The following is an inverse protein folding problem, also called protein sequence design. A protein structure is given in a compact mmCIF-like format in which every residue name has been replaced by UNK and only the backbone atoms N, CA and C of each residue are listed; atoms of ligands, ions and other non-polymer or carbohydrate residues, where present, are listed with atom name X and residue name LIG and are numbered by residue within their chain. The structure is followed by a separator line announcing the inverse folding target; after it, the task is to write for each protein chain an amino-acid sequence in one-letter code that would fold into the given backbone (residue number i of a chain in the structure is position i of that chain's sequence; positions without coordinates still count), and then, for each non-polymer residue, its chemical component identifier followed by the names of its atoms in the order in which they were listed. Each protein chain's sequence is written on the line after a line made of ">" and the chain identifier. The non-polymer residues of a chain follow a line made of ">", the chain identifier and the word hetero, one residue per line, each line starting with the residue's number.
data_IF_035405359269
#
_entry.id   IF_035405359269
#
_cell.length_a   1.000
_cell.length_b   1.000
_cell.length_c   1.000
_cell.angle_alpha   90.00
_cell.angle_beta   90.00
_cell.angle_gamma   90.00
#
_symmetry.space_group_name_H-M   'P 1'
#
loop_
_entity.id
_entity.type
_entity.pdbx_description
1 polymer ?
#
# COMPACT_ATOMS: atom_id res chain seq x y z
N UNK A 1 9.98 -11.29 7.54
CA UNK A 1 11.13 -12.27 6.07
C UNK A 1 9.83 -11.82 4.84
N UNK A 2 10.21 -10.75 4.17
CA UNK A 2 9.64 -10.72 2.69
C UNK A 2 10.29 -11.41 1.76
N UNK A 3 9.85 -12.06 1.14
CA UNK A 3 9.85 -13.02 0.03
C UNK A 3 10.71 -12.14 -1.25
N UNK A 4 12.17 -11.94 -0.72
CA UNK A 4 13.18 -11.29 -1.77
C UNK A 4 13.30 -12.30 -3.02
N UNK A 5 12.74 -13.65 -3.38
CA UNK A 5 12.90 -14.06 -4.29
C UNK A 5 11.79 -14.08 -5.62
N UNK A 6 10.54 -12.99 -4.85
CA UNK A 6 9.34 -12.95 -5.73
C UNK A 6 9.23 -11.45 -6.00
N UNK A 7 10.05 -10.66 -6.21
CA UNK A 7 10.85 -9.35 -6.40
C UNK A 7 11.04 -9.34 -7.67
N UNK A 8 11.50 -9.99 -8.48
CA UNK A 8 12.45 -10.63 -9.71
C UNK A 8 11.60 -9.88 -10.71
N UNK A 9 10.39 -10.03 -11.02
CA UNK A 9 9.21 -9.44 -11.69
C UNK A 9 9.46 -7.65 -12.03
N UNK A 10 9.29 -7.16 -10.48
CA UNK A 10 9.38 -6.48 -10.72
C UNK A 10 11.00 -5.59 -10.79
N UNK A 11 11.74 -5.91 -10.57
CA UNK A 11 13.12 -5.48 -10.86
C UNK A 11 13.21 -5.42 -12.37
N UNK A 12 12.98 -6.68 -13.15
CA UNK A 12 13.00 -6.90 -14.72
C UNK A 12 12.15 -5.49 -15.24
N UNK A 13 10.98 -4.96 -14.65
CA UNK A 13 10.22 -3.60 -14.57
C UNK A 13 10.67 -2.80 -14.59
N UNK A 14 11.44 -2.33 -13.76
CA UNK A 14 12.44 -1.40 -12.84
C UNK A 14 11.63 -0.60 -11.99
N UNK A 15 10.58 -1.37 -11.92
CA UNK A 15 9.69 -0.96 -10.23
C UNK A 15 11.45 -0.81 -9.03
N UNK A 16 11.08 0.75 -8.97
CA UNK A 16 11.62 1.19 -7.72
C UNK A 16 11.53 0.58 -6.17
N UNK A 17 10.34 -0.11 -6.01
CA UNK A 17 9.92 -0.96 -5.01
C UNK A 17 10.39 -1.98 -5.01
N UNK A 18 10.72 -2.59 -6.59
CA UNK A 18 11.27 -3.82 -5.92
C UNK A 18 13.17 -3.68 -6.30
N UNK A 19 13.88 -2.77 -5.89
CA UNK A 19 15.17 -2.74 -6.08
C UNK A 19 15.54 -2.67 -4.61
N UNK A 20 15.91 -3.86 -4.11
CA UNK A 20 16.52 -4.90 -3.02
C UNK A 20 17.53 -3.55 -1.91
N UNK A 21 18.00 -2.93 -2.41
CA UNK A 21 18.29 -1.44 -2.53
C UNK A 21 18.32 -0.55 -1.24
N UNK A 22 17.17 -0.29 -1.79
CA UNK A 22 16.02 0.20 -0.67
C UNK A 22 15.34 -0.02 0.74
N UNK A 23 15.59 -1.10 1.09
CA UNK A 23 15.52 -1.55 1.94
C UNK A 23 13.92 -2.19 2.07
N UNK A 24 13.16 -1.21 1.64
CA UNK A 24 11.52 -1.10 2.03
C UNK A 24 10.61 -1.90 1.32
N UNK A 25 9.59 -2.38 1.42
CA UNK A 25 8.75 -2.99 0.85
C UNK A 25 7.51 -2.78 0.71
N UNK A 26 7.35 -1.73 1.05
CA UNK A 26 6.32 -0.71 0.83
C UNK A 26 6.67 1.01 0.51
N UNK A 27 6.05 1.37 0.16
CA UNK A 27 6.00 3.07 -0.18
C UNK A 27 4.66 4.48 -0.13
N UNK A 28 4.82 5.24 0.73
CA UNK A 28 3.93 5.97 0.98
C UNK A 28 3.65 6.97 -0.39
N UNK A 29 2.26 7.28 -0.74
CA UNK A 29 2.39 7.93 -1.97
C UNK A 29 0.80 8.54 -1.81
N UNK A 30 0.84 9.81 -3.02
CA UNK A 30 -0.58 10.60 -2.87
C UNK A 30 -0.79 11.26 -4.14
N UNK A 31 -1.59 11.48 -4.24
CA UNK A 31 -2.43 11.69 -5.56
C UNK A 31 -3.59 12.34 -5.59
N UNK A 32 -3.38 13.49 -6.63
CA UNK A 32 -5.25 14.36 -6.61
C UNK A 32 -5.84 13.91 -7.55
N UNK A 33 -5.27 13.04 -8.32
CA UNK A 33 -6.34 12.91 -9.93
C UNK A 33 -5.08 11.79 -10.84
N UNK A 34 -5.56 11.69 -11.45
CA UNK A 34 -5.09 10.46 -12.34
C UNK A 34 -3.47 11.24 -12.70
N UNK A 35 -2.61 10.31 -13.15
CA UNK A 35 -1.26 10.91 -13.43
C UNK A 35 -0.62 11.55 -12.62
N UNK A 36 -1.32 11.75 -11.42
CA UNK A 36 -0.04 13.09 -10.09
C UNK A 36 0.41 11.87 -9.15
N UNK A 37 0.61 10.41 -8.92
CA UNK A 37 0.97 9.75 -8.24
C UNK A 37 2.11 10.19 -7.76
N UNK A 38 2.73 10.56 -6.80
CA UNK A 38 3.83 11.37 -5.81
C UNK A 38 4.38 10.48 -4.44
N UNK A 39 5.66 10.23 -4.78
CA UNK A 39 5.94 9.83 -3.19
C UNK A 39 5.78 10.91 -1.83
N UNK A 40 5.90 10.25 -1.12
CA UNK A 40 5.18 11.40 0.16
C UNK A 40 6.88 11.41 0.60
N UNK A 41 7.73 12.69 1.38
CA UNK A 41 8.92 13.24 1.67
C UNK A 41 8.67 12.41 2.84
N UNK A 42 7.88 11.66 4.02
CA UNK A 42 7.63 11.08 5.03
C UNK A 42 7.46 9.60 4.15
N UNK A 43 8.08 8.51 4.74
CA UNK A 43 7.45 7.14 4.86
C UNK A 43 7.01 6.87 6.45
N UNK A 44 5.29 6.66 6.46
CA UNK A 44 5.27 6.26 7.36
C UNK A 44 4.10 5.22 7.42
N UNK A 45 4.55 4.94 6.45
CA UNK A 45 3.64 3.52 6.38
C UNK A 45 5.40 2.31 6.61
N UNK A 46 5.32 0.89 7.03
CA UNK A 46 6.00 -0.14 7.16
C UNK A 46 5.30 -1.36 6.46
N UNK A 47 5.77 -2.35 6.41
CA UNK A 47 4.97 -3.57 6.20
C UNK A 47 6.11 -5.05 5.41
N UNK A 48 5.37 -5.94 5.53
CA UNK A 48 6.39 -6.94 4.95
C UNK A 48 5.30 -7.59 3.83
N UNK A 49 5.93 -8.42 3.27
CA UNK A 49 5.36 -9.65 2.25
C UNK A 49 5.14 -10.83 2.22
N UNK A 50 4.65 -12.07 1.89
CA UNK A 50 5.40 -13.57 1.78
C UNK A 50 4.37 -14.11 0.81
N UNK A 51 5.39 -14.41 -0.49
CA UNK A 51 4.34 -15.37 -1.78
C UNK A 51 4.88 -16.97 -0.88
N UNK A 52 3.37 -17.78 -1.21
CA UNK A 52 3.23 -18.79 -0.74
C UNK A 52 1.97 -19.71 -1.66
N UNK A 53 2.17 -21.03 -2.27
CA UNK A 53 1.43 -21.72 -2.39
C UNK A 53 0.43 -20.69 -3.46
N UNK A 54 0.82 -20.08 -4.64
CA UNK A 54 0.28 -19.15 -5.40
C UNK A 54 -0.90 -18.12 -4.39
N UNK A 55 -0.22 -17.72 -3.71
CA UNK A 55 -1.03 -16.22 -3.20
C UNK A 55 -0.31 -15.41 -2.10
N UNK A 56 -0.16 -14.43 -2.38
CA UNK A 56 0.36 -12.99 -1.67
C UNK A 56 -0.56 -12.68 -0.53
N UNK A 57 0.50 -12.69 0.38
CA UNK A 57 -0.04 -12.12 1.78
C UNK A 57 1.02 -10.98 2.17
N UNK A 58 0.38 -9.54 2.47
CA UNK A 58 0.86 -8.63 2.46
C UNK A 58 0.35 -7.38 3.72
N UNK A 59 1.18 -7.40 4.77
CA UNK A 59 0.75 -6.48 5.35
C UNK A 59 1.50 -5.30 5.53
N UNK A 60 0.56 -4.11 5.54
CA UNK A 60 1.29 -2.73 6.10
C UNK A 60 0.29 -1.80 7.21
N UNK A 61 1.13 -1.47 7.76
CA UNK A 61 1.06 -0.89 9.19
C UNK A 61 1.62 0.34 9.37
N UNK A 62 0.88 1.78 9.91
CA UNK A 62 1.06 2.91 10.52
C UNK A 62 0.26 2.98 11.44
N UNK A 63 1.05 4.53 12.14
CA UNK A 63 -0.05 5.06 13.79
C UNK A 63 -0.84 5.12 12.92
N UNK A 64 -1.72 5.10 13.76
CA UNK A 64 -3.36 6.10 13.43
C UNK A 64 -3.23 7.59 13.19
N UNK A 65 -2.49 7.67 13.76
CA UNK A 65 -2.54 9.58 13.77
C UNK A 65 -0.63 9.46 13.60
N UNK A 66 0.09 10.14 13.05
CA UNK A 66 1.38 10.63 11.97
C UNK A 66 0.99 12.31 12.27
N UNK A 67 2.05 12.65 12.22
CA UNK A 67 3.03 14.20 12.30
C UNK A 67 2.58 14.91 10.95
N UNK A 68 2.36 13.57 9.78
CA UNK A 68 2.58 14.21 8.22
C UNK A 68 0.86 14.80 7.93
N UNK A 69 0.76 16.04 7.54
CA UNK A 69 -0.57 16.71 7.34
C UNK A 69 -1.24 15.99 5.77
N UNK A 70 -0.09 15.53 4.74
CA UNK A 70 -0.26 14.86 3.40
C UNK A 70 -1.55 13.72 4.29
N UNK A 71 -1.82 12.58 5.09
CA UNK A 71 -1.99 11.77 5.83
C UNK A 71 -3.55 11.75 6.19
N UNK A 72 -4.09 10.74 5.84
CA UNK A 72 -5.30 10.44 6.73
C UNK A 72 -5.09 10.02 8.13
N UNK A 73 -5.82 10.64 9.19
CA UNK A 73 -5.54 10.57 10.50
C UNK A 73 -6.80 9.77 11.10
N UNK A 74 -6.74 8.47 11.19
CA UNK A 74 -7.38 7.19 11.62
C UNK A 74 -7.78 7.98 13.37
N UNK A 75 -8.85 8.06 13.45
CA UNK A 75 -9.17 9.25 15.22
C UNK A 75 -10.65 7.70 15.32
N UNK A 76 -10.33 7.94 16.67
CA UNK A 76 -11.80 6.69 16.89
C UNK A 76 -13.44 7.57 16.76
N UNK A 77 -14.14 6.69 15.63
CA UNK A 77 -15.51 7.40 15.64
C UNK A 77 -15.00 7.73 14.33
N UNK A 78 -14.08 7.70 13.47
CA UNK A 78 -13.65 8.70 12.35
C UNK A 78 -14.10 7.80 11.05
N UNK A 79 -14.57 8.23 10.08
CA UNK A 79 -15.51 7.62 8.79
C UNK A 79 -14.33 8.29 7.55
N UNK A 80 -13.61 7.10 6.75
CA UNK A 80 -13.36 7.64 5.72
C UNK A 80 -13.70 6.13 4.63
N UNK A 81 -12.58 5.93 3.60
CA UNK A 81 -12.97 4.97 2.50
C UNK A 81 -12.12 4.42 2.83
N UNK A 82 -11.59 2.76 2.31
CA UNK A 82 -10.65 2.08 1.61
C UNK A 82 -11.23 1.43 0.47
N UNK A 83 -9.55 0.72 -0.34
CA UNK A 83 -10.05 0.40 -1.90
C UNK A 83 -9.01 -0.02 -2.13
N UNK A 84 -8.43 -1.15 -2.77
CA UNK A 84 -7.38 -2.10 -3.49
C UNK A 84 -7.40 -1.69 -5.05
N UNK A 85 -6.34 -1.82 -5.53
CA UNK A 85 -5.72 -1.93 -6.27
C UNK A 85 -4.80 -3.18 -6.64
N UNK A 86 -4.43 -3.83 -7.69
CA UNK A 86 -3.95 -4.90 -7.47
C UNK A 86 -2.80 -4.98 -9.00
N UNK A 87 -1.68 -5.40 -9.32
CA UNK A 87 -1.34 -5.38 -10.57
C UNK A 87 -0.69 -7.06 -10.62
N UNK A 88 -1.40 -7.81 -11.32
CA UNK A 88 -0.64 -8.77 -12.10
C UNK A 88 0.65 -8.89 -12.97
N UNK A 89 1.54 -9.00 -12.29
CA UNK A 89 3.26 -8.86 -13.02
C UNK A 89 3.02 -9.63 -13.98
N UNK A 90 2.42 -11.34 -13.68
CA UNK A 90 2.38 -12.22 -15.07
C UNK A 90 1.59 -11.63 -16.42
N UNK A 91 0.82 -10.91 -15.71
CA UNK A 91 0.16 -9.96 -17.08
C UNK A 91 0.35 -8.90 -17.81
N UNK A 92 1.87 -8.45 -17.08
CA UNK A 92 2.21 -7.30 -18.06
C UNK A 92 1.66 -5.71 -17.05
N UNK A 93 0.14 -5.99 -16.45
CA UNK A 93 -0.14 -4.95 -15.39
C UNK A 93 0.53 -4.30 -14.93
N UNK A 94 0.80 -2.52 -15.47
CA UNK A 94 1.74 -1.81 -14.73
C UNK A 94 0.99 -0.42 -14.78
N UNK A 95 1.21 0.57 -13.36
CA UNK A 95 0.62 1.89 -13.60
C UNK A 95 -0.84 2.01 -13.45
N UNK A 96 -1.67 2.65 -14.31
CA UNK A 96 -2.89 2.82 -14.35
C UNK A 96 -3.47 1.71 -15.14
N UNK A 97 -2.99 0.60 -15.61
CA UNK A 97 -3.26 -1.09 -15.95
C UNK A 97 -3.51 -1.97 -14.86
N UNK A 98 -4.54 -2.04 -14.19
CA UNK A 98 -4.86 -2.42 -12.85
C UNK A 98 -5.73 -3.14 -12.72
N UNK A 99 -6.20 -4.22 -11.84
CA UNK A 99 -7.77 -4.29 -11.45
C UNK A 99 -7.59 -3.54 -10.02
N UNK A 100 -9.18 -3.27 -9.79
CA UNK A 100 -9.61 -2.37 -8.64
C UNK A 100 -10.61 -2.74 -8.31
N UNK A 101 -10.96 -2.45 -6.68
CA UNK A 101 -12.21 -3.23 -6.13
C UNK A 101 -12.89 -1.84 -6.74
N UNK A 102 -14.20 -2.26 -7.55
CA UNK A 102 -14.82 -1.10 -8.14
C UNK A 102 -15.49 -0.05 -7.30
N UNK A 103 -16.09 -0.30 -5.62
CA UNK A 103 -16.81 -0.05 -4.86
C UNK A 103 -15.61 0.28 -3.89
N UNK A 104 -15.72 1.47 -3.29
CA UNK A 104 -14.74 2.19 -1.95
C UNK A 104 -16.04 1.82 -0.78
N UNK A 105 -14.82 0.80 -0.15
CA UNK A 105 -14.79 0.30 0.91
C UNK A 105 -15.40 1.48 2.02
N UNK A 106 -16.61 1.76 2.51
CA UNK A 106 -16.49 2.37 3.74
C UNK A 106 -15.76 1.88 5.06
N UNK A 107 -15.22 3.07 5.62
CA UNK A 107 -14.19 2.35 7.15
C UNK A 107 -14.32 3.25 8.16
N UNK A 108 -14.84 2.78 9.27
CA UNK A 108 -15.82 3.32 10.73
C UNK A 108 -14.85 3.01 11.29
N UNK A 109 -13.29 3.96 12.03
CA UNK A 109 -12.49 3.48 12.83
C UNK A 109 -13.76 3.19 14.06
N UNK A 110 -13.89 2.34 15.00
CA UNK A 110 -14.72 1.97 16.27
C UNK A 110 -14.47 2.83 17.38
N UNK A 111 -15.17 3.43 18.22
CA UNK A 111 -14.96 3.83 19.78
C UNK A 111 -14.73 2.69 20.52
N UNK A 112 -13.69 2.70 20.84
CA UNK A 112 -13.61 1.79 22.01
C UNK A 112 -14.04 2.22 23.23
N UNK A 113 -15.18 2.14 24.00
CA UNK A 113 -15.03 2.32 25.54
C UNK A 113 -14.62 1.19 25.78
N UNK A 114 -13.73 1.42 26.48
CA UNK A 114 -13.52 0.14 27.26
C UNK A 114 -13.96 0.12 28.64
N UNK A 115 -14.64 -1.06 29.38
CA UNK A 115 -15.17 -1.46 30.02
C UNK A 115 -14.12 -0.95 31.75
#
# INVERSE_FOLDING_TARGET
>A
MTSVEHVSGGRAAHNLLSELSRGMVVEDLNAEGFGTLTTQEHQDVNGCSKYKNGVWTVIMYRSLITKNHDDIQFVPGGKTYFNIAIWGGGKEDRNGQKNLSIQWHPLLLEQIAYP
#
